data_IF_547176092638
#
_entry.id   IF_547176092638
#
_cell.length_a   1.000
_cell.length_b   1.000
_cell.length_c   1.000
_cell.angle_alpha   90.00
_cell.angle_beta   90.00
_cell.angle_gamma   90.00
#
_symmetry.space_group_name_H-M   'P 1'
#
loop_
_entity.id
_entity.type
_entity.pdbx_description
1 polymer ?
#
# COMPACT_ATOMS: atom_id res chain seq x y z
N UNK A 1 -7.49 -16.35 10.29
CA UNK A 1 -7.24 -14.91 9.98
C UNK A 1 -7.10 -15.10 8.19
N UNK A 2 -7.70 -14.38 7.76
CA UNK A 2 -7.46 -14.33 6.10
C UNK A 2 -6.97 -13.09 5.57
N UNK A 3 -5.89 -12.88 5.42
CA UNK A 3 -4.93 -11.74 4.89
C UNK A 3 -4.65 -11.41 3.43
N UNK A 4 -5.08 -10.55 2.66
CA UNK A 4 -4.45 -10.18 1.55
C UNK A 4 -3.48 -8.93 1.62
N UNK A 5 -2.44 -9.09 0.63
CA UNK A 5 -1.53 -7.97 0.17
C UNK A 5 -1.74 -7.98 -1.06
N UNK A 6 -2.77 -6.99 -1.73
CA UNK A 6 -2.62 -6.22 -2.87
C UNK A 6 -2.04 -5.93 -3.56
N UNK A 7 -1.10 -5.46 -4.23
CA UNK A 7 -0.44 -4.46 -4.73
C UNK A 7 -0.37 -3.87 -6.13
N UNK A 8 -0.16 -3.37 -6.86
CA UNK A 8 0.80 -2.73 -8.24
C UNK A 8 1.90 -2.14 -7.69
N UNK A 9 2.49 -2.66 -9.30
CA UNK A 9 4.67 -2.61 -9.10
C UNK A 9 4.83 -2.20 -10.92
N UNK A 10 5.62 -1.51 -10.68
CA UNK A 10 6.23 -0.46 -12.20
C UNK A 10 7.25 -1.24 -12.49
N UNK A 11 8.34 -0.83 -11.52
CA UNK A 11 9.61 -1.14 -11.88
C UNK A 11 9.95 -2.57 -11.21
N UNK A 12 9.11 -3.36 -9.74
CA UNK A 12 9.41 -4.56 -9.15
C UNK A 12 9.69 -3.70 -7.65
N UNK A 13 9.53 -2.15 -7.06
CA UNK A 13 9.95 -2.35 -6.01
C UNK A 13 9.27 -2.33 -4.70
N UNK A 14 7.63 -2.00 -5.37
CA UNK A 14 6.30 -2.02 -4.38
C UNK A 14 6.08 -3.45 -4.27
N UNK A 15 6.50 -4.00 -5.15
CA UNK A 15 6.15 -5.70 -5.14
C UNK A 15 7.39 -6.36 -4.00
N UNK A 16 8.69 -5.91 -3.98
CA UNK A 16 9.77 -6.13 -3.02
C UNK A 16 8.87 -6.08 -1.75
N UNK A 17 8.43 -4.93 -1.83
CA UNK A 17 7.90 -4.56 -0.35
C UNK A 17 6.61 -5.05 0.25
N UNK A 18 5.94 -5.32 -0.63
CA UNK A 18 4.70 -6.28 -0.63
C UNK A 18 4.99 -7.57 -0.25
N UNK A 19 5.79 -8.26 -0.90
CA UNK A 19 6.47 -9.58 -0.21
C UNK A 19 6.93 -9.60 0.76
N UNK A 20 8.43 -8.46 1.46
CA UNK A 20 8.63 -8.32 2.88
C UNK A 20 7.34 -8.42 3.64
N UNK A 21 6.38 -7.64 3.92
CA UNK A 21 5.23 -7.43 4.28
C UNK A 21 4.46 -8.98 4.07
N UNK A 22 3.92 -9.26 3.32
CA UNK A 22 3.94 -10.96 3.20
C UNK A 22 4.33 -11.74 4.59
N UNK A 23 5.39 -11.92 4.00
CA UNK A 23 6.58 -12.81 4.90
C UNK A 23 6.50 -12.78 6.04
N UNK A 24 6.25 -11.29 6.99
CA UNK A 24 6.52 -11.16 7.62
C UNK A 24 5.25 -10.96 8.56
N UNK A 25 3.93 -11.26 8.12
CA UNK A 25 2.59 -11.60 9.02
C UNK A 25 2.60 -12.83 9.35
N UNK A 26 3.43 -14.02 8.80
CA UNK A 26 3.14 -14.89 9.56
C UNK A 26 2.85 -16.39 9.03
N UNK A 27 2.10 -17.24 8.99
CA UNK A 27 1.63 -18.49 8.76
C UNK A 27 1.44 -17.90 7.09
N UNK A 28 1.85 -19.01 6.46
CA UNK A 28 1.64 -18.23 5.33
C UNK A 28 0.23 -19.42 4.33
N UNK A 29 -0.38 -20.30 5.16
CA UNK A 29 -1.71 -20.95 4.75
C UNK A 29 -2.65 -19.63 4.34
N UNK A 30 -2.80 -18.58 4.92
CA UNK A 30 -4.11 -17.29 5.64
C UNK A 30 -3.49 -16.11 4.75
N UNK A 31 -2.16 -16.06 4.20
CA UNK A 31 -1.34 -14.94 3.60
C UNK A 31 -1.64 -15.03 2.24
N UNK A 32 -2.05 -14.11 1.73
CA UNK A 32 -1.66 -14.23 0.23
C UNK A 32 -1.36 -12.74 -0.24
N UNK A 33 -0.13 -12.62 -1.22
CA UNK A 33 0.11 -11.37 -1.78
C UNK A 33 -0.26 -11.62 -3.31
N UNK A 34 -0.88 -10.54 -3.53
CA UNK A 34 -1.21 -10.81 -4.91
C UNK A 34 -1.68 -9.98 -5.64
N UNK A 35 -0.95 -9.26 -7.12
CA UNK A 35 -0.78 -8.10 -8.24
C UNK A 35 -2.34 -8.43 -8.39
N UNK A 36 -2.52 -6.37 -8.60
CA UNK A 36 -3.55 -6.06 -8.77
C UNK A 36 -4.66 -6.37 -9.67
N UNK A 37 -4.18 -6.75 -10.90
CA UNK A 37 -4.32 -7.41 -12.44
C UNK A 37 -4.80 -8.77 -12.16
N UNK A 38 -4.72 -9.43 -10.73
CA UNK A 38 -5.19 -10.37 -10.82
C UNK A 38 -6.37 -11.01 -9.25
N UNK A 39 -6.79 -9.75 -9.19
CA UNK A 39 -8.10 -9.35 -7.64
C UNK A 39 -9.20 -9.03 -8.42
N UNK A 40 -10.52 -9.68 -8.15
CA UNK A 40 -11.69 -9.31 -8.26
C UNK A 40 -12.35 -8.15 -7.10
N UNK A 41 -13.18 -7.02 -7.32
CA UNK A 41 -13.33 -6.63 -5.59
C UNK A 41 -14.07 -7.51 -4.98
N UNK A 42 -15.06 -8.54 -5.42
CA UNK A 42 -15.64 -9.82 -4.84
C UNK A 42 -14.58 -10.57 -3.64
N UNK A 43 -14.07 -10.49 -3.94
CA UNK A 43 -12.46 -10.92 -3.13
C UNK A 43 -12.06 -10.61 -2.08
N UNK A 44 -12.61 -9.25 -2.08
CA UNK A 44 -12.03 -8.48 -1.09
C UNK A 44 -13.11 -8.57 0.35
N UNK A 45 -13.80 -8.41 -0.03
CA UNK A 45 -15.05 -8.48 0.95
C UNK A 45 -14.80 -9.87 2.53
N UNK A 46 -15.11 -9.63 3.19
CA UNK A 46 -14.89 -11.21 3.87
C UNK A 46 -13.62 -10.93 4.56
N UNK A 47 -12.64 -10.50 4.13
CA UNK A 47 -11.13 -10.34 4.25
C UNK A 47 -11.17 -10.18 6.06
N UNK A 48 -10.09 -10.41 6.93
CA UNK A 48 -10.00 -10.09 8.33
C UNK A 48 -8.99 -8.70 7.80
N UNK A 49 -7.61 -9.07 7.33
CA UNK A 49 -7.03 -8.05 6.90
C UNK A 49 -6.90 -7.76 5.20
N UNK A 50 -6.76 -6.39 5.06
CA UNK A 50 -6.74 -6.27 3.13
C UNK A 50 -5.23 -5.11 3.79
N UNK A 51 -4.13 -5.33 2.82
CA UNK A 51 -2.91 -4.33 2.79
C UNK A 51 -3.49 -3.91 1.95
N UNK A 52 -2.89 -2.76 1.20
CA UNK A 52 -3.04 -2.59 -0.14
C UNK A 52 -1.81 -1.51 -0.36
N UNK A 53 -1.07 -1.85 -1.34
CA UNK A 53 0.01 -0.71 -2.01
C UNK A 53 0.13 -0.68 -3.25
N UNK A 54 0.93 0.51 -4.18
CA UNK A 54 1.10 1.28 -4.81
C UNK A 54 2.74 1.78 -4.75
N UNK A 55 3.27 2.17 -6.15
CA UNK A 55 4.29 3.27 -6.54
C UNK A 55 3.29 4.45 -6.65
N UNK A 56 3.96 5.52 -6.08
CA UNK A 56 3.61 6.74 -6.31
C UNK A 56 3.66 7.20 -8.04
N UNK A 57 2.92 7.39 -8.55
CA UNK A 57 2.85 7.94 -10.11
C UNK A 57 2.06 9.27 -9.93
N UNK A 58 2.60 10.24 -10.31
CA UNK A 58 2.19 11.74 -10.46
C UNK A 58 1.39 12.23 -9.32
N UNK A 59 2.00 11.63 -8.29
CA UNK A 59 1.43 11.74 -6.52
C UNK A 59 0.38 11.24 -6.28
N UNK A 60 -0.30 10.13 -6.79
CA UNK A 60 -1.37 9.50 -7.04
C UNK A 60 -1.18 7.93 -7.11
N UNK A 61 -1.91 6.70 -6.96
CA UNK A 61 -2.08 5.73 -6.42
C UNK A 61 -1.81 5.16 -8.66
N UNK A 62 -1.48 4.59 -8.74
CA UNK A 62 -1.80 3.78 -10.00
C UNK A 62 -3.25 3.48 -10.34
N UNK A 63 -3.54 3.40 -11.88
CA UNK A 63 -4.62 3.86 -12.24
C UNK A 63 -5.43 2.19 -11.87
N UNK A 64 -4.82 0.91 -12.11
CA UNK A 64 -5.42 0.05 -11.33
C UNK A 64 -5.86 -0.55 -10.31
N UNK A 65 -4.85 0.48 -8.92
CA UNK A 65 -4.87 0.51 -8.03
C UNK A 65 -6.80 1.38 -7.91
N UNK A 66 -6.05 2.60 -8.34
CA UNK A 66 -7.52 3.42 -8.26
C UNK A 66 -8.73 2.85 -8.97
N UNK A 67 -8.81 1.99 -9.92
CA UNK A 67 -9.82 1.43 -9.95
C UNK A 67 -10.55 0.03 -9.50
N UNK A 68 -9.58 -0.33 -8.87
CA UNK A 68 -10.09 -1.91 -8.47
C UNK A 68 -10.48 -0.93 -6.76
N UNK A 69 -10.31 -0.22 -5.97
CA UNK A 69 -10.56 0.30 -4.62
C UNK A 69 -12.28 1.22 -5.24
N UNK A 70 -12.31 1.76 -6.16
CA UNK A 70 -13.41 2.42 -6.97
C UNK A 70 -14.65 1.11 -7.08
N UNK A 71 -14.26 0.11 -7.53
CA UNK A 71 -15.00 -1.32 -7.57
C UNK A 71 -15.39 -1.34 -6.44
N UNK A 72 -14.92 -2.31 -5.35
CA UNK A 72 -15.30 -2.38 -4.01
C UNK A 72 -16.82 -1.61 -3.70
N UNK A 73 -17.69 -2.49 -3.71
CA UNK A 73 -19.57 -2.17 -3.10
C UNK A 73 -19.51 -1.04 -1.74
N UNK A 74 -20.30 -0.22 -1.61
CA UNK A 74 -20.27 0.85 -0.51
C UNK A 74 -20.73 -0.35 0.62
N UNK A 75 -20.07 -0.52 2.27
CA UNK A 75 -19.45 -0.70 2.81
C UNK A 75 -18.99 -2.52 2.43
N UNK A 76 -18.60 -2.40 1.75
CA UNK A 76 -17.95 -3.79 0.80
C UNK A 76 -17.00 -4.39 1.85
N UNK A 77 -16.06 -3.54 2.69
CA UNK A 77 -15.02 -3.85 3.72
C UNK A 77 -15.23 -3.91 4.77
N UNK A 78 -16.64 -3.66 5.34
CA UNK A 78 -17.03 -3.74 6.79
C UNK A 78 -16.81 -5.29 7.45
N UNK A 79 -16.15 -4.72 8.51
CA UNK A 79 -15.03 -5.70 9.43
C UNK A 79 -13.90 -6.17 9.09
N UNK A 80 -13.60 -5.40 7.71
CA UNK A 80 -12.01 -5.60 7.43
C UNK A 80 -11.14 -4.97 8.48
N UNK A 81 -9.97 -5.17 8.89
CA UNK A 81 -8.78 -4.40 8.86
C UNK A 81 -8.22 -3.88 7.72
N UNK A 82 -7.77 -2.50 7.46
CA UNK A 82 -7.16 -2.23 5.93
C UNK A 82 -5.93 -0.96 6.84
N UNK A 83 -4.98 -1.20 5.90
CA UNK A 83 -3.83 -0.67 6.18
C UNK A 83 -3.42 -0.31 4.51
N UNK A 84 -2.67 0.51 4.39
CA UNK A 84 -1.96 1.17 2.75
C UNK A 84 -0.54 1.97 2.83
N UNK A 85 0.67 1.38 1.94
CA UNK A 85 1.43 1.68 1.57
C UNK A 85 1.79 2.30 0.31
N UNK A 86 2.66 3.05 -0.18
CA UNK A 86 3.65 3.40 -0.95
C UNK A 86 4.89 3.62 -1.03
N UNK A 87 5.41 3.31 -2.36
CA UNK A 87 6.53 3.60 -2.72
C UNK A 87 6.62 4.89 -3.63
N UNK A 88 8.62 5.64 -2.83
CA UNK A 88 8.62 7.22 -3.29
C UNK A 88 9.92 7.10 -2.78
N UNK A 89 10.04 8.44 -3.63
CA UNK A 89 11.33 9.39 -3.90
C UNK A 89 11.35 9.70 -2.05
N UNK A 90 12.55 10.03 -1.81
CA UNK A 90 13.10 10.61 -0.23
C UNK A 90 12.93 11.96 -0.35
N UNK A 91 12.37 12.44 0.86
CA UNK A 91 12.00 14.08 0.78
C UNK A 91 12.98 15.19 0.25
N UNK A 92 14.21 14.75 0.79
CA UNK A 92 15.38 15.17 0.12
C UNK A 92 15.74 14.96 -1.62
N UNK A 93 15.47 13.81 -1.86
CA UNK A 93 15.29 14.12 -3.93
C UNK A 93 14.21 15.01 -4.43
N UNK A 94 13.11 14.99 -3.82
CA UNK A 94 11.91 15.65 -3.99
C UNK A 94 12.68 17.39 -3.77
N UNK A 95 13.02 17.62 -2.96
CA UNK A 95 13.24 18.90 -2.21
C UNK A 95 14.50 19.64 -3.39
N UNK A 96 15.56 18.51 -4.44
CA UNK A 96 16.25 18.76 -5.42
C UNK A 96 15.33 19.66 -6.57
N UNK A 97 13.94 19.40 -6.65
CA UNK A 97 13.01 20.24 -7.85
C UNK A 97 12.01 20.76 -6.62
N UNK A 98 11.99 22.20 -6.74
CA UNK A 98 11.23 22.79 -6.24
C UNK A 98 9.47 22.83 -6.39
N UNK A 99 9.17 22.39 -7.45
CA UNK A 99 7.86 22.02 -8.07
C UNK A 99 7.39 20.94 -7.77
N UNK A 100 7.97 19.93 -7.67
CA UNK A 100 7.74 18.74 -6.97
C UNK A 100 7.45 18.85 -5.79
N UNK A 101 8.54 19.60 -4.77
CA UNK A 101 8.25 20.02 -3.47
C UNK A 101 7.00 20.08 -2.86
N UNK A 102 6.63 21.35 -3.73
CA UNK A 102 5.31 22.29 -3.64
C UNK A 102 4.30 20.88 -4.10
N UNK A 103 4.02 20.34 -5.07
CA UNK A 103 3.08 19.20 -5.61
C UNK A 103 2.92 18.78 -4.84
N UNK A 104 4.15 17.56 -3.72
CA UNK A 104 4.00 16.72 -2.67
C UNK A 104 2.60 17.39 -1.38
N UNK A 105 3.66 18.71 -1.31
CA UNK A 105 2.74 19.19 -0.23
C UNK A 105 1.37 19.88 -0.28
N UNK A 106 0.83 19.77 -1.53
CA UNK A 106 -0.61 19.95 -1.71
C UNK A 106 -1.16 18.50 -1.85
N UNK A 107 -0.95 17.72 -2.75
CA UNK A 107 -1.63 16.25 -3.27
C UNK A 107 -0.66 15.14 -2.19
N UNK A 108 0.09 15.02 -1.39
CA UNK A 108 0.66 14.04 -1.05
C UNK A 108 1.18 12.95 -1.88
N UNK A 109 1.12 11.54 -1.51
CA UNK A 109 1.68 10.21 -1.84
C UNK A 109 0.70 9.62 -2.49
N UNK A 110 0.62 8.44 -2.92
CA UNK A 110 -0.27 7.36 -2.86
C UNK A 110 -0.86 6.81 -1.76
N UNK A 111 -0.45 6.32 -0.79
CA UNK A 111 -0.72 5.90 0.58
C UNK A 111 -2.10 6.49 1.17
N UNK A 112 -2.02 7.58 1.28
CA UNK A 112 -2.70 8.56 2.20
C UNK A 112 -4.66 8.11 0.90
N UNK A 113 -4.60 8.98 -0.28
CA UNK A 113 -5.85 8.47 -0.86
C UNK A 113 -6.13 6.92 -0.80
N UNK A 114 -5.27 6.20 -1.17
CA UNK A 114 -5.53 4.80 -0.73
C UNK A 114 -6.46 4.35 0.68
N UNK A 115 -5.40 4.96 1.81
CA UNK A 115 -6.30 4.60 2.97
C UNK A 115 -7.82 4.88 3.37
N UNK A 116 -7.74 6.29 2.52
CA UNK A 116 -9.09 7.29 2.47
C UNK A 116 -10.19 6.56 1.96
N UNK A 117 -9.97 6.13 0.64
CA UNK A 117 -10.57 4.98 -0.41
C UNK A 117 -11.09 3.88 0.52
N UNK A 118 -10.27 3.36 1.35
CA UNK A 118 -10.48 2.21 2.13
C UNK A 118 -11.31 2.14 3.18
N UNK A 119 -10.89 3.11 3.93
CA UNK A 119 -12.45 3.60 5.21
C UNK A 119 -13.86 3.71 4.24
N UNK A 120 -13.84 5.07 3.27
CA UNK A 120 -14.86 4.97 3.01
C UNK A 120 -15.57 3.98 2.13
N UNK A 121 -15.41 2.63 2.18
CA UNK A 121 -15.61 1.38 1.57
C UNK A 121 -16.12 0.66 2.80
N UNK A 122 -15.87 1.04 3.94
CA UNK A 122 -16.13 0.37 5.22
C UNK A 122 -15.22 -0.25 6.17
N UNK A 123 -13.37 0.12 5.11
CA UNK A 123 -12.57 -0.86 6.37
C UNK A 123 -12.29 0.34 7.39
N UNK A 124 -11.97 -0.37 8.41
CA UNK A 124 -11.26 0.01 9.68
C UNK A 124 -10.29 0.00 9.37
N UNK A 125 -9.16 1.34 8.99
CA UNK A 125 -7.81 1.65 9.16
C UNK A 125 -7.06 1.16 10.43
N UNK A 126 -5.96 0.56 10.35
CA UNK A 126 -5.58 0.02 12.13
C UNK A 126 -4.27 0.63 12.58
N UNK A 127 -3.71 1.73 11.19
CA UNK A 127 -2.49 2.05 10.89
C UNK A 127 -2.24 3.56 9.91
N UNK A 128 -1.53 4.36 10.65
CA UNK A 128 -1.52 5.90 9.03
C UNK A 128 -0.84 5.11 7.92
N UNK A 129 -0.87 5.86 6.97
CA UNK A 129 -0.49 5.26 5.47
C UNK A 129 1.26 5.47 5.79
N UNK A 130 1.49 4.28 4.90
CA UNK A 130 3.22 4.63 5.48
C UNK A 130 3.63 4.34 3.77
N UNK A 131 5.04 5.22 3.99
CA UNK A 131 5.71 5.10 2.32
C UNK A 131 6.99 4.27 2.65
N UNK A 132 7.74 3.41 1.87
CA UNK A 132 8.87 2.92 1.42
C UNK A 132 9.93 3.95 0.09
N UNK A 133 10.68 4.20 0.49
CA UNK A 133 11.51 5.05 -0.29
C UNK A 133 12.31 4.07 -1.13
N UNK A 134 12.42 4.91 -2.30
CA UNK A 134 13.37 4.53 -3.38
C UNK A 134 14.30 5.58 -3.71
N UNK A 135 15.34 5.35 -4.48
CA UNK A 135 16.75 6.07 -4.55
C UNK A 135 16.58 6.80 -6.10
N UNK A 136 16.20 6.40 -6.90
CA UNK A 136 15.50 7.11 -8.26
C UNK A 136 14.41 6.66 -8.62
N UNK A 137 13.31 6.95 -9.87
CA UNK A 137 12.90 6.58 -10.70
C UNK A 137 12.52 4.56 -10.73
N UNK A 138 13.36 4.42 -11.30
CA UNK A 138 12.98 3.05 -11.14
C UNK A 138 13.96 2.29 -10.13
N UNK A 139 14.14 2.81 -9.39
CA UNK A 139 14.70 2.00 -7.82
C UNK A 139 16.46 2.04 -7.54
N UNK A 140 16.77 1.12 -6.78
CA UNK A 140 16.77 0.51 -6.15
C UNK A 140 15.79 1.10 -4.50
N UNK A 141 15.46 0.08 -4.50
CA UNK A 141 14.82 0.52 -3.17
C UNK A 141 16.00 0.70 -2.03
N UNK A 142 15.92 1.52 -0.86
CA UNK A 142 16.71 2.44 -0.67
C UNK A 142 17.09 1.30 0.58
N UNK A 143 18.49 1.31 1.45
CA UNK A 143 19.08 0.33 2.36
C UNK A 143 18.03 0.10 3.47
N UNK A 144 17.54 -0.54 4.17
CA UNK A 144 17.14 -1.18 5.53
C UNK A 144 15.67 -0.77 5.23
N UNK A 145 14.87 -0.53 3.65
CA UNK A 145 13.20 -0.42 3.60
C UNK A 145 12.98 -2.08 3.61
N UNK A 146 13.53 -3.01 2.73
CA UNK A 146 12.67 -4.33 3.37
C UNK A 146 12.21 -4.78 5.12
N UNK A 147 13.44 -4.10 5.53
CA UNK A 147 13.38 -4.44 7.16
C UNK A 147 12.14 -3.30 7.58
N UNK A 148 12.37 -2.87 7.51
CA UNK A 148 11.61 -1.55 8.01
C UNK A 148 10.03 -1.94 7.18
N UNK A 149 9.82 -2.60 6.17
CA UNK A 149 8.37 -3.12 5.95
C UNK A 149 7.93 -4.46 6.75
N UNK A 150 9.01 -5.06 6.95
CA UNK A 150 8.86 -6.26 7.78
C UNK A 150 8.02 -5.67 8.88
N UNK A 151 8.89 -4.65 9.56
CA UNK A 151 8.36 -4.28 11.08
C UNK A 151 7.27 -3.49 11.19
N UNK A 152 6.73 -2.60 10.39
CA UNK A 152 5.10 -2.27 9.84
C UNK A 152 4.58 -3.22 9.49
N UNK A 153 4.69 -4.22 8.82
CA UNK A 153 3.75 -5.17 9.19
C UNK A 153 3.47 -6.06 10.38
N UNK A 154 4.67 -5.96 11.48
CA UNK A 154 4.41 -6.85 12.73
C UNK A 154 3.61 -5.39 13.45
N UNK A 155 3.77 -4.40 13.05
CA UNK A 155 3.11 -3.11 14.26
C UNK A 155 1.45 -3.48 13.37
N UNK A 156 1.05 -3.86 11.95
CA UNK A 156 -0.24 -3.83 11.35
C UNK A 156 -1.32 -4.81 12.39
N UNK A 157 -0.28 -6.49 12.30
CA UNK A 157 -0.56 -7.25 13.61
C UNK A 157 -0.96 -7.02 15.09
N UNK A 158 0.23 -6.35 15.33
CA UNK A 158 -0.11 -5.70 16.73
C UNK A 158 -1.41 -4.76 17.58
N UNK A 159 -1.56 -4.14 16.30
CA UNK A 159 -3.35 -3.57 16.15
C UNK A 159 -4.58 -4.18 16.42
N UNK A 160 -4.49 -5.55 15.99
CA UNK A 160 -5.52 -6.15 15.40
C UNK A 160 -6.44 -6.74 17.11
#
# INVERSE_FOLDING_TARGET
MKTWVVYDSVFGNTGQIARAIGNALGSQEDVEIVRVSDVKPEQLTGLTLLIVGSPTRQFRPTGAITSLLKSIPKDGLRGVKVAAFDTRFTVSEIEKVRILAFFVRIFGYAAKPMADRLEKKGGELVLPPEGFYVGDTEGPLLEGELERAADWAKQVIATQ
#
